data_IF_320099718078
#
_entry.id   IF_320099718078
#
_cell.length_a   1.000
_cell.length_b   1.000
_cell.length_c   1.000
_cell.angle_alpha   90.00
_cell.angle_beta   90.00
_cell.angle_gamma   90.00
#
_symmetry.space_group_name_H-M   'P 1'
#
loop_
_entity.id
_entity.type
_entity.pdbx_description
1 polymer ?
#
# COMPACT_ATOMS: atom_id res chain seq x y z
N UNK A 1 -23.61 -1.30 -94.57
CA UNK A 1 -22.97 -0.26 -93.33
C UNK A 1 -22.72 -1.19 -92.83
N UNK A 2 -21.68 -0.99 -92.37
CA UNK A 2 -20.77 -1.34 -91.42
C UNK A 2 -20.87 -2.54 -90.55
N UNK A 3 -19.72 -3.09 -90.81
CA UNK A 3 -18.64 -3.74 -89.52
C UNK A 3 -17.27 -3.96 -89.82
N UNK A 4 -16.58 -3.48 -89.10
CA UNK A 4 -15.31 -3.67 -89.46
C UNK A 4 -14.57 -4.80 -88.39
N UNK A 5 -13.51 -5.69 -89.17
CA UNK A 5 -12.73 -6.97 -88.28
C UNK A 5 -11.87 -6.25 -87.44
N UNK A 6 -11.85 -6.30 -86.01
CA UNK A 6 -10.23 -6.12 -85.26
C UNK A 6 -9.49 -7.43 -85.39
N UNK A 7 -8.15 -7.38 -86.07
CA UNK A 7 -7.30 -7.78 -86.18
C UNK A 7 -6.04 -7.21 -85.09
N UNK A 8 -5.39 -8.24 -84.28
CA UNK A 8 -4.39 -8.11 -83.35
C UNK A 8 -3.27 -6.89 -82.97
N UNK A 9 -2.97 -6.92 -81.85
CA UNK A 9 -1.39 -6.76 -81.20
C UNK A 9 -1.48 -5.40 -80.76
N UNK A 10 -0.25 -5.72 -79.88
CA UNK A 10 0.58 -4.54 -79.20
C UNK A 10 -0.03 -3.83 -77.86
N UNK A 11 0.25 -4.31 -76.71
CA UNK A 11 0.98 -3.82 -75.88
C UNK A 11 1.40 -4.33 -74.40
N UNK A 12 2.61 -4.47 -73.71
CA UNK A 12 3.16 -4.22 -72.58
C UNK A 12 2.59 -5.08 -71.44
N UNK A 13 2.92 -6.54 -71.49
CA UNK A 13 3.40 -6.88 -70.45
C UNK A 13 4.31 -7.02 -69.25
N UNK A 14 4.03 -5.75 -68.18
CA UNK A 14 5.07 -5.44 -67.69
C UNK A 14 4.79 -6.70 -66.44
N UNK A 15 5.77 -7.40 -66.67
CA UNK A 15 6.66 -8.38 -65.08
C UNK A 15 6.83 -7.72 -64.20
N UNK A 16 6.11 -7.15 -63.23
CA UNK A 16 6.54 -6.44 -62.43
C UNK A 16 6.41 -7.54 -61.19
N UNK A 17 6.82 -8.78 -61.14
CA UNK A 17 7.68 -9.48 -59.40
C UNK A 17 7.81 -8.67 -58.41
N UNK A 18 6.69 -7.93 -57.95
CA UNK A 18 7.10 -7.59 -56.16
C UNK A 18 7.34 -8.70 -55.72
N UNK A 19 8.87 -9.01 -55.29
CA UNK A 19 9.64 -9.83 -54.03
C UNK A 19 8.52 -8.79 -52.69
N UNK A 20 7.18 -9.46 -52.63
CA UNK A 20 6.67 -9.37 -51.20
C UNK A 20 8.28 -9.08 -49.85
N UNK A 21 8.81 -7.89 -49.36
CA UNK A 21 9.55 -8.49 -48.23
C UNK A 21 8.55 -8.54 -47.14
N UNK A 22 8.62 -10.09 -46.50
CA UNK A 22 7.86 -10.22 -45.61
C UNK A 22 8.44 -9.27 -44.80
N UNK A 23 7.89 -8.06 -44.08
CA UNK A 23 8.27 -7.51 -43.12
C UNK A 23 8.10 -8.56 -41.90
N UNK A 24 9.34 -8.78 -41.32
CA UNK A 24 9.37 -9.93 -40.09
C UNK A 24 9.00 -9.11 -39.23
N UNK A 25 8.04 -8.79 -38.81
CA UNK A 25 7.43 -8.29 -37.29
C UNK A 25 8.12 -8.36 -36.44
N UNK A 26 8.37 -8.39 -35.59
CA UNK A 26 8.97 -8.89 -34.31
C UNK A 26 7.80 -9.68 -33.92
N UNK A 27 7.77 -11.17 -33.64
CA UNK A 27 6.71 -11.83 -33.11
C UNK A 27 7.80 -11.82 -31.68
N UNK A 28 6.47 -11.77 -30.63
CA UNK A 28 6.50 -11.75 -29.33
C UNK A 28 7.21 -12.93 -29.20
N UNK A 29 6.70 -14.24 -29.68
CA UNK A 29 7.49 -15.90 -29.36
C UNK A 29 9.01 -15.69 -29.85
N UNK A 30 8.86 -14.88 -30.53
CA UNK A 30 10.75 -15.25 -30.48
C UNK A 30 11.53 -14.38 -29.95
N UNK A 31 11.25 -13.72 -28.65
CA UNK A 31 11.85 -13.05 -27.43
C UNK A 31 12.38 -14.33 -26.56
N UNK A 32 13.51 -14.06 -25.73
CA UNK A 32 14.06 -14.43 -24.78
C UNK A 32 12.91 -15.02 -23.62
N UNK A 33 13.04 -15.48 -22.99
CA UNK A 33 11.65 -16.07 -21.70
C UNK A 33 11.89 -15.31 -20.53
N UNK A 34 13.46 -14.63 -20.42
CA UNK A 34 13.36 -13.28 -19.43
C UNK A 34 13.01 -12.08 -19.60
N UNK A 35 13.07 -11.64 -20.69
CA UNK A 35 12.84 -10.63 -21.41
C UNK A 35 10.93 -10.42 -21.31
N UNK A 36 10.11 -11.83 -21.74
CA UNK A 36 9.06 -12.12 -21.49
C UNK A 36 8.58 -12.20 -20.37
N UNK A 37 8.92 -12.85 -19.22
CA UNK A 37 8.89 -12.22 -17.64
C UNK A 37 8.59 -10.95 -17.45
N UNK A 38 10.04 -10.44 -17.91
CA UNK A 38 9.95 -8.88 -17.67
C UNK A 38 8.89 -7.84 -18.18
N UNK A 39 8.59 -8.07 -19.24
CA UNK A 39 7.02 -7.55 -19.79
C UNK A 39 5.72 -7.99 -19.36
N UNK A 40 6.02 -9.63 -18.53
CA UNK A 40 4.87 -9.82 -17.35
C UNK A 40 4.68 -8.97 -16.24
N UNK A 41 5.48 -8.72 -16.03
CA UNK A 41 5.84 -8.49 -14.47
C UNK A 41 5.59 -6.91 -14.45
N UNK A 42 5.27 -6.07 -15.59
CA UNK A 42 4.90 -4.66 -15.70
C UNK A 42 3.43 -5.18 -15.68
N UNK A 43 2.84 -5.89 -15.52
CA UNK A 43 1.29 -6.33 -16.17
C UNK A 43 0.36 -6.64 -14.41
N UNK A 44 -0.92 -5.92 -14.23
CA UNK A 44 -1.46 -6.82 -13.72
C UNK A 44 -1.75 -8.59 -13.73
N UNK A 45 -1.73 -8.87 -12.72
CA UNK A 45 -1.85 -10.13 -12.29
C UNK A 45 -2.98 -11.27 -13.26
N UNK A 46 -3.73 -10.74 -13.48
CA UNK A 46 -5.01 -10.70 -14.18
C UNK A 46 -4.57 -10.57 -15.69
N UNK A 47 -4.41 -9.67 -16.04
CA UNK A 47 -3.97 -9.22 -17.32
C UNK A 47 -2.33 -10.26 -18.00
N UNK A 48 -1.60 -10.80 -17.00
CA UNK A 48 -0.38 -11.35 -16.77
C UNK A 48 -0.81 -12.97 -17.35
N UNK A 49 -2.02 -13.47 -16.60
CA UNK A 49 -2.75 -14.90 -16.35
C UNK A 49 -3.44 -15.11 -18.04
N UNK A 50 -3.97 -13.70 -18.64
CA UNK A 50 -4.89 -14.03 -19.40
C UNK A 50 -3.79 -13.62 -21.10
N UNK A 51 -2.91 -13.22 -20.48
CA UNK A 51 -1.33 -13.72 -22.15
C UNK A 51 -1.28 -15.28 -22.18
N UNK A 52 -1.81 -16.09 -21.32
CA UNK A 52 -1.41 -17.69 -21.47
C UNK A 52 -1.74 -18.11 -23.06
N UNK A 53 -3.24 -17.53 -23.35
CA UNK A 53 -4.02 -18.44 -24.32
C UNK A 53 -3.43 -17.94 -25.43
N UNK A 54 -2.19 -17.04 -25.57
CA UNK A 54 -1.70 -16.23 -26.85
C UNK A 54 -0.70 -17.56 -27.48
N UNK A 55 0.17 -18.76 -27.13
CA UNK A 55 0.71 -20.02 -27.74
C UNK A 55 0.93 -20.42 -26.25
N UNK A 56 1.51 -21.72 -26.06
CA UNK A 56 1.96 -22.16 -24.94
C UNK A 56 3.07 -22.21 -24.31
N UNK A 57 4.25 -21.28 -24.97
CA UNK A 57 5.26 -20.48 -24.02
C UNK A 57 4.41 -20.24 -23.28
N UNK A 58 3.71 -19.33 -23.40
CA UNK A 58 3.21 -17.91 -22.99
C UNK A 58 2.18 -18.47 -21.61
N UNK A 59 1.63 -19.59 -21.48
CA UNK A 59 0.70 -20.71 -20.58
C UNK A 59 1.61 -20.04 -19.53
N UNK A 60 2.41 -20.71 -18.83
CA UNK A 60 3.37 -20.74 -17.97
C UNK A 60 4.19 -19.70 -16.93
N UNK A 61 4.14 -18.44 -18.17
CA UNK A 61 5.44 -17.57 -17.95
C UNK A 61 4.86 -16.54 -16.90
N UNK A 62 3.80 -16.42 -16.39
CA UNK A 62 3.11 -15.89 -15.52
C UNK A 62 3.51 -16.62 -14.20
N UNK A 63 3.84 -17.88 -13.93
CA UNK A 63 3.83 -18.49 -12.57
C UNK A 63 5.58 -18.32 -11.97
N UNK A 64 6.17 -16.82 -12.31
CA UNK A 64 7.30 -16.40 -11.44
C UNK A 64 6.35 -14.95 -11.43
N UNK A 65 5.45 -14.56 -11.43
CA UNK A 65 4.85 -13.45 -11.46
C UNK A 65 5.48 -12.39 -10.00
N UNK A 66 6.06 -11.24 -10.20
CA UNK A 66 6.66 -10.82 -9.05
C UNK A 66 5.65 -10.14 -7.76
N UNK A 67 4.60 -9.42 -8.63
CA UNK A 67 3.40 -8.80 -7.80
C UNK A 67 2.26 -9.76 -7.94
N UNK A 68 2.14 -10.24 -6.70
CA UNK A 68 0.65 -10.91 -6.29
C UNK A 68 -0.49 -9.70 -6.06
N UNK A 69 -1.22 -9.16 -7.11
CA UNK A 69 -2.05 -8.13 -6.19
C UNK A 69 -3.73 -8.71 -6.55
N UNK A 70 -4.33 -8.97 -5.43
CA UNK A 70 -5.87 -9.31 -5.31
C UNK A 70 -6.57 -8.14 -4.85
N UNK A 71 -7.84 -7.95 -5.95
CA UNK A 71 -8.64 -7.03 -5.66
C UNK A 71 -10.52 -7.37 -6.24
N UNK A 72 -11.07 -6.63 -5.72
CA UNK A 72 -12.51 -7.31 -6.36
C UNK A 72 -12.58 -6.98 -7.83
N UNK A 73 -12.19 -5.99 -8.22
CA UNK A 73 -12.03 -5.36 -10.00
C UNK A 73 -10.95 -5.85 -10.24
N UNK A 74 -10.10 -6.56 -10.05
CA UNK A 74 -8.75 -6.98 -10.85
C UNK A 74 -9.36 -7.87 -10.93
N UNK A 75 -10.12 -9.01 -10.01
CA UNK A 75 -10.27 -10.46 -10.09
C UNK A 75 -11.84 -10.91 -10.67
N UNK A 76 -12.83 -9.86 -10.28
CA UNK A 76 -13.93 -10.37 -10.89
C UNK A 76 -14.50 -9.10 -12.04
N UNK A 77 -15.44 -9.46 -13.00
CA UNK A 77 -16.13 -8.56 -13.99
C UNK A 77 -16.25 -7.40 -13.08
N UNK A 78 -16.54 -6.34 -13.62
CA UNK A 78 -17.20 -4.98 -12.78
C UNK A 78 -18.77 -5.34 -13.02
N UNK A 79 -19.71 -5.80 -11.91
CA UNK A 79 -20.87 -5.90 -11.82
C UNK A 79 -22.16 -4.96 -12.36
N UNK A 80 -22.83 -5.48 -13.59
CA UNK A 80 -23.71 -5.22 -14.70
C UNK A 80 -24.79 -4.71 -14.00
N UNK A 81 -24.92 -4.65 -12.31
CA UNK A 81 -25.76 -3.96 -11.66
C UNK A 81 -25.21 -3.74 -10.04
N UNK A 82 -25.48 -2.69 -9.64
CA UNK A 82 -25.26 -2.39 -8.21
C UNK A 82 -25.79 -3.99 -7.58
N UNK A 83 -24.61 -4.42 -6.44
CA UNK A 83 -25.59 -5.35 -5.31
C UNK A 83 -26.93 -4.73 -4.62
N UNK A 84 -28.38 -5.22 -5.11
CA UNK A 84 -29.45 -4.71 -4.26
C UNK A 84 -29.55 -5.09 -2.48
N UNK A 85 -28.90 -6.12 -2.46
CA UNK A 85 -28.87 -6.12 -1.09
C UNK A 85 -27.39 -6.94 -0.47
N UNK A 86 -27.35 -7.35 1.14
CA UNK A 86 -25.90 -7.93 1.38
C UNK A 86 -26.06 -8.73 0.88
N UNK A 87 -26.70 -9.82 0.20
CA UNK A 87 -27.19 -11.64 0.05
C UNK A 87 -26.71 -11.85 -1.65
N UNK A 88 -26.48 -10.65 -2.75
CA UNK A 88 -26.09 -10.83 -3.90
C UNK A 88 -24.22 -10.91 -3.76
N UNK A 89 -23.87 -9.95 -2.73
CA UNK A 89 -22.50 -10.71 -2.49
C UNK A 89 -21.94 -10.99 -2.41
N UNK A 90 -22.39 -12.47 -1.54
CA UNK A 90 -21.82 -13.51 -1.08
C UNK A 90 -21.46 -14.62 -2.62
N UNK A 91 -22.31 -14.85 -3.34
CA UNK A 91 -21.69 -15.80 -4.83
C UNK A 91 -20.10 -14.93 -5.48
N UNK A 92 -20.36 -13.52 -4.74
CA UNK A 92 -18.60 -12.77 -5.92
C UNK A 92 -17.68 -12.93 -4.96
N UNK A 93 -18.15 -13.00 -3.34
CA UNK A 93 -16.89 -12.86 -2.84
C UNK A 93 -16.36 -14.88 -2.48
N UNK A 94 -17.17 -15.22 -2.68
CA UNK A 94 -17.23 -17.14 -2.82
C UNK A 94 -16.25 -16.74 -4.33
N UNK A 95 -16.50 -16.47 -5.65
CA UNK A 95 -16.15 -16.51 -6.64
C UNK A 95 -14.68 -15.75 -6.93
N UNK A 96 -14.37 -14.77 -6.02
CA UNK A 96 -13.04 -13.89 -5.87
C UNK A 96 -12.05 -14.98 -4.46
N UNK A 97 -12.74 -15.43 -4.30
CA UNK A 97 -11.90 -16.85 -3.70
C UNK A 97 -11.24 -17.71 -3.85
N UNK A 98 -12.12 -18.07 -4.75
CA UNK A 98 -11.47 -19.10 -5.73
C UNK A 98 -10.82 -18.90 -6.86
N UNK A 99 -10.86 -17.51 -7.15
CA UNK A 99 -9.75 -17.09 -8.49
C UNK A 99 -8.65 -16.69 -7.66
N UNK A 100 -8.41 -16.20 -6.43
CA UNK A 100 -7.07 -16.18 -5.60
C UNK A 100 -6.46 -17.04 -5.43
N UNK A 101 -7.24 -18.49 -5.09
CA UNK A 101 -6.43 -19.88 -4.26
C UNK A 101 -6.16 -20.34 -5.82
N UNK A 102 -6.67 -20.35 -7.04
CA UNK A 102 -6.69 -21.06 -8.48
C UNK A 102 -5.31 -20.21 -8.64
N UNK A 103 -5.16 -18.79 -8.39
CA UNK A 103 -3.69 -18.07 -9.00
C UNK A 103 -2.51 -18.45 -8.04
N UNK A 104 -2.88 -18.84 -6.48
CA UNK A 104 -1.82 -19.72 -5.57
C UNK A 104 -1.45 -20.75 -5.94
N UNK A 105 -2.44 -21.57 -6.25
CA UNK A 105 -1.83 -23.33 -6.71
C UNK A 105 -1.03 -23.36 -7.76
N UNK A 106 -1.42 -22.30 -9.00
CA UNK A 106 -0.70 -21.96 -10.04
C UNK A 106 0.73 -21.81 -9.93
N UNK A 107 0.92 -21.11 -9.15
CA UNK A 107 2.21 -19.89 -9.13
C UNK A 107 3.01 -21.10 -8.49
N UNK A 108 4.55 -20.72 -9.36
CA UNK A 108 5.67 -21.40 -8.53
C UNK A 108 6.17 -21.27 -7.15
N UNK A 109 5.72 -19.96 -6.64
CA UNK A 109 6.11 -19.79 -5.00
C UNK A 109 7.77 -18.86 -5.32
N UNK A 110 8.52 -18.95 -6.43
CA UNK A 110 9.30 -18.28 -6.76
C UNK A 110 9.66 -17.11 -7.17
N UNK A 111 10.06 -16.37 -6.45
CA UNK A 111 10.05 -14.80 -7.35
C UNK A 111 9.31 -13.69 -6.85
N UNK A 112 8.28 -13.95 -5.72
CA UNK A 112 7.82 -13.25 -5.27
C UNK A 112 7.87 -12.14 -4.48
N UNK A 113 7.50 -11.03 -5.10
CA UNK A 113 7.95 -9.53 -4.02
C UNK A 113 6.91 -9.06 -2.84
N UNK A 114 5.97 -8.91 -3.86
CA UNK A 114 4.85 -8.55 -2.96
C UNK A 114 3.25 -9.10 -3.28
N UNK A 115 2.76 -9.44 -1.95
CA UNK A 115 1.63 -10.21 -1.82
C UNK A 115 0.50 -9.16 -1.29
N UNK A 116 -0.31 -8.68 -1.88
CA UNK A 116 -1.75 -8.02 -1.88
C UNK A 116 -2.93 -8.61 -1.63
N UNK A 117 -3.90 -8.09 -0.51
CA UNK A 117 -4.84 -9.06 -0.68
C UNK A 117 -5.89 -7.26 -0.05
N UNK A 118 -6.79 -7.09 -0.94
CA UNK A 118 -7.57 -6.06 -0.78
C UNK A 118 -9.32 -6.15 -1.21
N UNK A 119 -9.40 -6.57 0.12
CA UNK A 119 -11.18 -6.73 -0.10
C UNK A 119 -12.02 -6.79 1.39
N UNK A 120 -13.05 -6.60 1.88
CA UNK A 120 -13.88 -7.16 2.75
C UNK A 120 -13.88 -8.29 2.91
N UNK A 121 -13.27 -8.45 4.02
CA UNK A 121 -13.10 -10.01 4.58
C UNK A 121 -14.31 -10.10 6.24
N UNK A 122 -14.67 -11.41 5.89
CA UNK A 122 -15.30 -11.78 6.95
C UNK A 122 -15.04 -13.26 7.72
N UNK A 123 -15.26 -13.34 9.31
CA UNK A 123 -14.38 -14.63 10.18
C UNK A 123 -14.76 -15.64 9.02
N UNK A 124 -15.53 -16.18 8.77
CA UNK A 124 -15.85 -17.28 8.06
C UNK A 124 -14.58 -17.66 7.13
N UNK A 125 -13.91 -16.76 6.59
CA UNK A 125 -12.34 -16.83 5.75
C UNK A 125 -11.63 -17.13 5.83
N UNK A 126 -11.32 -16.98 7.28
CA UNK A 126 -9.97 -17.26 8.12
C UNK A 126 -8.82 -18.05 7.11
N UNK A 127 -9.50 -19.00 7.32
CA UNK A 127 -8.80 -20.01 6.27
C UNK A 127 -7.67 -19.62 4.93
N UNK A 128 -8.55 -18.38 4.50
CA UNK A 128 -7.97 -17.95 3.12
C UNK A 128 -6.70 -17.18 3.91
N UNK A 129 -6.85 -16.42 4.35
CA UNK A 129 -5.83 -14.98 5.08
C UNK A 129 -4.90 -16.46 5.41
N UNK A 130 -5.19 -17.45 6.23
CA UNK A 130 -3.80 -18.57 6.69
C UNK A 130 -3.51 -18.66 5.36
N UNK A 131 -3.83 -19.33 4.49
CA UNK A 131 -3.27 -20.34 3.14
C UNK A 131 -2.39 -18.53 2.58
N UNK A 132 -3.33 -17.79 1.94
CA UNK A 132 -2.24 -16.23 1.60
C UNK A 132 -1.10 -16.11 2.77
N UNK A 133 -1.16 -15.94 3.59
CA UNK A 133 -0.24 -15.74 4.93
C UNK A 133 0.96 -16.22 4.60
N UNK A 134 0.65 -17.97 5.00
CA UNK A 134 1.62 -19.32 4.17
C UNK A 134 1.91 -19.27 2.87
N UNK A 135 1.42 -18.59 2.07
CA UNK A 135 1.76 -18.72 0.35
C UNK A 135 3.22 -17.44 0.87
N UNK A 136 2.86 -16.18 0.86
CA UNK A 136 3.84 -15.10 1.52
C UNK A 136 5.22 -15.61 1.67
N UNK A 137 5.04 -15.85 3.16
CA UNK A 137 6.11 -16.90 4.21
C UNK A 137 6.60 -18.06 3.11
N UNK A 138 6.37 -18.75 2.53
CA UNK A 138 6.78 -19.83 1.80
C UNK A 138 7.39 -19.10 0.44
N UNK A 139 6.58 -18.19 -0.14
CA UNK A 139 7.49 -17.37 -1.37
C UNK A 139 8.69 -16.31 -0.90
N UNK A 140 8.81 -16.20 0.36
CA UNK A 140 9.94 -15.31 0.79
C UNK A 140 9.67 -13.70 0.32
N UNK A 141 7.71 -13.73 0.08
CA UNK A 141 7.86 -12.25 0.02
C UNK A 141 8.66 -11.27 0.59
N UNK A 142 8.75 -9.83 0.36
CA UNK A 142 9.43 -8.67 1.18
C UNK A 142 8.07 -8.12 1.29
N UNK A 143 7.08 -7.73 0.83
CA UNK A 143 6.08 -7.33 1.01
C UNK A 143 4.77 -7.82 1.25
N UNK A 144 3.95 -7.79 2.13
CA UNK A 144 2.52 -8.09 2.59
C UNK A 144 1.80 -6.99 2.91
N UNK A 145 0.55 -7.17 2.05
CA UNK A 145 -0.76 -6.13 2.57
C UNK A 145 -1.98 -6.84 2.63
N UNK A 146 -2.66 -6.69 3.99
CA UNK A 146 -4.09 -6.87 4.13
C UNK A 146 -4.61 -5.84 3.60
N UNK A 147 -5.56 -5.59 2.80
CA UNK A 147 -6.60 -3.89 3.18
C UNK A 147 -8.40 -4.54 3.28
N UNK A 148 -8.38 -4.74 4.10
CA UNK A 148 -9.93 -5.29 5.00
C UNK A 148 -11.07 -3.93 4.62
N UNK A 149 -10.00 -2.31 4.16
CA UNK A 149 -11.49 -1.69 4.43
C UNK A 149 -12.42 -1.87 3.83
N UNK A 150 -13.69 -1.96 4.15
CA UNK A 150 -15.25 -1.98 3.31
C UNK A 150 -15.83 -0.67 3.35
N UNK A 151 -16.81 -0.54 2.50
CA UNK A 151 -17.38 0.05 2.33
C UNK A 151 -18.51 0.84 3.53
N UNK A 152 -18.84 -0.20 4.17
CA UNK A 152 -19.64 -0.38 5.45
C UNK A 152 -19.03 0.14 6.62
N UNK A 153 -19.12 0.85 7.42
CA UNK A 153 -18.14 1.06 9.16
C UNK A 153 -18.71 0.39 9.73
N UNK A 154 -20.10 -0.30 9.82
CA UNK A 154 -20.76 -1.20 10.86
C UNK A 154 -20.42 -2.46 11.19
N UNK A 155 -19.15 -2.84 10.21
CA UNK A 155 -18.67 -4.33 11.02
C UNK A 155 -17.21 -4.38 11.94
N UNK A 156 -17.46 -5.09 12.82
CA UNK A 156 -16.01 -5.29 13.90
C UNK A 156 -14.46 -5.53 12.45
N UNK A 157 -13.44 -5.21 13.04
CA UNK A 157 -12.33 -5.20 12.28
C UNK A 157 -12.14 -6.81 12.69
N UNK A 158 -11.74 -7.78 11.39
CA UNK A 158 -11.09 -8.99 11.42
C UNK A 158 -9.96 -9.55 12.52
N UNK A 159 -10.21 -10.41 13.61
CA UNK A 159 -8.75 -11.28 14.46
C UNK A 159 -7.96 -11.64 13.34
N UNK A 160 -6.74 -10.62 13.44
CA UNK A 160 -5.74 -11.07 12.44
C UNK A 160 -4.85 -12.12 13.87
N UNK A 161 -3.80 -13.03 13.20
CA UNK A 161 -3.15 -14.18 14.26
C UNK A 161 -1.80 -13.74 14.07
N UNK A 162 -1.27 -12.63 14.65
CA UNK A 162 0.20 -12.25 14.51
C UNK A 162 1.16 -13.78 14.35
N UNK A 163 0.90 -14.29 15.23
CA UNK A 163 1.84 -15.75 15.27
C UNK A 163 1.89 -16.39 13.62
N UNK A 164 1.12 -16.10 12.99
CA UNK A 164 1.40 -16.64 11.56
C UNK A 164 2.68 -15.88 10.90
N UNK A 165 2.98 -14.40 11.12
CA UNK A 165 3.94 -13.83 10.87
C UNK A 165 5.62 -13.27 12.03
N UNK A 166 5.68 -14.71 12.84
CA UNK A 166 6.47 -14.89 13.84
C UNK A 166 8.03 -14.80 12.70
N UNK A 167 8.91 -14.52 13.09
CA UNK A 167 10.13 -14.55 13.12
C UNK A 167 10.77 -15.50 12.45
N UNK A 168 10.46 -16.39 12.64
CA UNK A 168 10.90 -17.97 12.57
C UNK A 168 10.23 -18.21 11.03
N UNK A 169 8.91 -17.52 10.90
CA UNK A 169 8.60 -17.69 8.99
C UNK A 169 8.59 -16.36 8.32
N UNK A 170 8.97 -15.32 9.20
CA UNK A 170 8.65 -13.84 8.19
C UNK A 170 10.56 -13.41 7.82
N UNK A 171 11.52 -13.92 8.03
CA UNK A 171 12.51 -13.63 7.85
C UNK A 171 12.56 -12.86 6.66
N UNK A 172 11.88 -12.61 5.54
CA UNK A 172 12.41 -12.05 4.11
C UNK A 172 11.13 -10.81 3.97
N UNK A 173 10.07 -10.79 5.32
CA UNK A 173 9.70 -9.32 4.75
C UNK A 173 10.06 -8.09 5.33
N UNK A 174 9.76 -7.18 4.79
CA UNK A 174 10.38 -5.76 4.95
C UNK A 174 9.54 -4.58 4.83
N UNK A 175 8.17 -5.15 4.27
CA UNK A 175 6.94 -3.95 4.79
C UNK A 175 5.83 -4.95 4.71
N UNK A 176 5.08 -4.59 5.64
CA UNK A 176 3.61 -5.03 6.52
C UNK A 176 3.00 -3.98 6.86
N UNK A 177 1.65 -3.98 5.43
CA UNK A 177 0.04 -2.98 6.18
C UNK A 177 -0.87 -4.17 6.48
N UNK A 178 -1.36 -3.72 7.15
CA UNK A 178 -2.77 -4.17 7.98
C UNK A 178 -3.82 -3.14 8.18
N UNK A 179 -4.99 -2.84 7.33
CA UNK A 179 -5.80 -2.39 7.11
C UNK A 179 -7.18 -3.18 7.39
N UNK A 180 -7.50 -2.42 8.90
CA UNK A 180 -9.11 -2.75 9.15
C UNK A 180 -9.10 -4.32 10.01
N UNK A 181 -8.03 -4.64 10.82
CA UNK A 181 -7.96 -5.48 11.70
C UNK A 181 -7.66 -5.26 13.24
N UNK A 182 -8.44 -6.48 14.05
CA UNK A 182 -8.01 -6.49 15.13
C UNK A 182 -6.23 -6.97 15.43
N UNK A 183 -5.56 -6.55 16.31
CA UNK A 183 -4.11 -7.06 16.81
C UNK A 183 -3.97 -7.18 18.05
N UNK A 184 -3.57 -8.65 18.54
CA UNK A 184 -3.24 -8.68 19.89
C UNK A 184 -1.94 -9.20 19.62
N UNK A 185 -0.83 -8.54 20.07
CA UNK A 185 0.35 -9.24 20.22
C UNK A 185 0.90 -10.09 21.31
N UNK A 186 1.15 -11.60 21.42
CA UNK A 186 1.53 -12.34 21.84
C UNK A 186 2.55 -11.90 22.32
N UNK A 187 2.53 -12.07 24.02
CA UNK A 187 3.61 -11.92 24.94
C UNK A 187 5.38 -12.59 24.62
N UNK A 188 4.79 -13.71 23.87
CA UNK A 188 6.01 -14.49 23.01
C UNK A 188 6.60 -14.31 21.96
N UNK A 189 5.85 -13.47 21.40
CA UNK A 189 6.20 -12.84 20.21
C UNK A 189 7.70 -12.46 19.50
N UNK A 190 8.50 -13.53 18.99
CA UNK A 190 9.85 -12.95 18.85
C UNK A 190 10.01 -11.74 17.89
N UNK A 191 8.78 -11.38 17.09
CA UNK A 191 9.10 -9.99 16.31
C UNK A 191 9.33 -10.31 14.79
N UNK A 192 10.01 -9.18 13.94
CA UNK A 192 10.01 -9.26 12.52
C UNK A 192 11.70 -9.29 13.10
N UNK A 193 12.99 -9.93 12.18
CA UNK A 193 13.98 -9.49 12.51
C UNK A 193 14.64 -8.62 10.99
N UNK A 194 13.51 -8.47 9.98
CA UNK A 194 14.58 -7.62 8.90
C UNK A 194 13.02 -6.35 8.17
N UNK A 195 11.73 -6.63 9.14
CA UNK A 195 10.52 -6.03 8.99
C UNK A 195 11.23 -4.39 9.30
N UNK A 196 11.46 -3.57 8.23
CA UNK A 196 11.87 -2.03 8.18
C UNK A 196 10.57 -0.96 8.28
N UNK A 197 9.53 -1.83 7.50
CA UNK A 197 8.02 -0.74 7.45
C UNK A 197 7.04 -1.39 7.99
N UNK A 198 6.09 -0.96 8.76
CA UNK A 198 4.82 -1.32 9.02
C UNK A 198 4.12 -0.53 9.28
N UNK A 199 2.79 -0.45 8.72
CA UNK A 199 1.67 0.30 8.39
C UNK A 199 0.38 -0.20 9.03
N UNK A 200 -0.28 0.34 10.45
CA UNK A 200 -1.39 -0.36 10.67
C UNK A 200 -2.35 0.62 10.29
N UNK A 201 -3.27 0.54 9.60
CA UNK A 201 -4.61 1.54 9.36
C UNK A 201 -5.84 1.19 9.89
N UNK A 202 -6.83 2.10 10.67
CA UNK A 202 -8.31 1.25 11.12
C UNK A 202 -8.06 0.46 12.03
N UNK A 203 -7.00 0.00 12.38
CA UNK A 203 -6.34 -1.14 13.29
C UNK A 203 -7.12 -0.92 14.96
N UNK A 204 -7.42 -2.08 15.36
CA UNK A 204 -8.01 -2.64 16.73
C UNK A 204 -6.42 -2.51 17.52
N UNK A 205 -5.44 -1.78 18.28
CA UNK A 205 -4.61 -2.40 18.88
C UNK A 205 -4.27 -1.48 20.29
N UNK A 206 -4.17 -2.24 20.75
CA UNK A 206 -3.73 -0.96 22.19
C UNK A 206 -2.75 -0.65 22.48
N UNK A 207 -2.49 0.70 23.37
CA UNK A 207 -1.32 1.22 23.73
C UNK A 207 -0.23 0.45 23.97
N UNK A 208 -0.35 -0.38 24.77
CA UNK A 208 0.96 -2.05 25.43
C UNK A 208 1.09 -2.77 24.23
N UNK A 209 -0.24 -3.48 23.33
CA UNK A 209 0.23 -4.16 21.96
C UNK A 209 1.26 -3.55 20.99
N UNK A 210 0.63 -2.10 20.76
CA UNK A 210 1.52 -1.53 19.98
C UNK A 210 3.29 -1.10 20.33
N UNK A 211 3.15 -1.14 21.96
CA UNK A 211 4.58 -0.75 22.55
C UNK A 211 5.43 -2.14 21.96
N UNK A 212 4.80 -3.51 22.22
CA UNK A 212 5.14 -4.53 22.41
C UNK A 212 5.68 -5.13 21.02
N UNK A 213 4.75 -4.42 19.91
CA UNK A 213 4.93 -5.02 18.78
C UNK A 213 6.05 -3.85 17.79
N UNK A 214 6.16 -2.80 18.50
CA UNK A 214 7.53 -1.78 18.19
C UNK A 214 9.00 -2.56 18.77
N UNK A 215 8.68 -2.65 20.01
CA UNK A 215 9.78 -3.61 20.73
C UNK A 215 10.40 -4.73 19.99
N UNK A 216 9.31 -5.29 19.37
CA UNK A 216 9.56 -6.72 18.75
C UNK A 216 10.40 -6.42 17.52
N UNK A 217 10.31 -5.35 16.88
CA UNK A 217 10.99 -5.29 15.44
C UNK A 217 12.39 -4.21 15.62
N UNK A 218 13.39 -5.32 15.52
CA UNK A 218 15.01 -4.72 15.58
C UNK A 218 15.32 -3.75 14.96
N UNK A 219 14.64 -3.43 13.64
CA UNK A 219 15.27 -2.86 12.44
C UNK A 219 13.89 -1.70 11.81
N UNK A 220 13.32 -1.85 12.86
CA UNK A 220 11.90 -0.62 12.32
C UNK A 220 12.58 0.47 11.45
N UNK A 221 12.49 1.16 10.79
CA UNK A 221 12.93 2.49 10.22
C UNK A 221 11.24 3.62 9.90
N UNK A 222 10.38 2.99 9.92
CA UNK A 222 8.97 3.36 9.65
C UNK A 222 8.15 2.78 10.33
N UNK A 223 6.82 3.63 10.82
CA UNK A 223 5.63 3.25 11.27
C UNK A 223 5.01 4.40 10.99
N UNK A 224 3.63 3.87 10.20
CA UNK A 224 2.51 4.37 9.80
C UNK A 224 1.66 3.80 10.65
N UNK A 225 0.68 4.90 11.45
CA UNK A 225 -0.53 4.67 12.20
C UNK A 225 -1.69 5.50 11.66
N UNK A 226 -2.75 4.89 11.08
CA UNK A 226 -3.80 5.79 10.35
C UNK A 226 -5.33 5.06 11.08
N UNK A 227 -6.19 6.25 11.36
CA UNK A 227 -7.69 5.88 12.15
C UNK A 227 -7.46 4.86 13.08
N UNK A 228 -6.65 4.72 13.81
CA UNK A 228 -6.37 3.42 14.68
C UNK A 228 -7.26 4.00 16.13
N UNK A 229 -8.65 3.54 16.61
CA UNK A 229 -9.64 4.01 17.11
C UNK A 229 -8.88 3.92 19.13
N UNK A 230 -8.37 2.40 18.88
CA UNK A 230 -8.27 2.24 20.63
C UNK A 230 -6.91 3.13 21.40
N UNK A 231 -6.15 3.73 20.35
CA UNK A 231 -4.34 4.18 20.61
C UNK A 231 -5.00 5.46 21.42
N UNK A 232 -4.54 5.40 22.89
CA UNK A 232 -4.75 6.91 23.66
C UNK A 232 -3.37 7.21 23.74
N UNK A 233 -2.52 6.70 23.90
CA UNK A 233 -0.99 7.14 23.99
C UNK A 233 0.34 6.00 23.01
N UNK A 234 0.93 6.76 22.21
CA UNK A 234 2.30 6.16 21.62
C UNK A 234 3.26 6.68 22.08
N UNK A 235 3.97 5.03 22.78
CA UNK A 235 5.10 5.48 23.12
C UNK A 235 6.51 4.73 22.52
N UNK A 236 7.11 5.23 22.13
CA UNK A 236 8.35 5.26 21.62
C UNK A 236 9.55 4.84 21.80
N UNK A 237 9.77 5.32 22.83
CA UNK A 237 11.19 5.98 23.61
C UNK A 237 12.09 4.75 24.03
N UNK A 238 11.87 3.26 23.35
CA UNK A 238 13.16 2.38 23.69
C UNK A 238 14.50 2.48 22.94
N UNK A 239 15.65 2.56 23.95
CA UNK A 239 16.75 3.37 23.26
C UNK A 239 17.85 2.55 22.25
N UNK A 240 16.51 1.10 21.76
CA UNK A 240 17.43 0.86 20.77
C UNK A 240 16.71 0.37 19.86
N UNK A 241 15.68 1.16 19.23
CA UNK A 241 14.85 1.16 18.39
C UNK A 241 15.22 2.11 17.12
N UNK A 242 15.47 1.77 15.87
CA UNK A 242 15.68 2.50 14.71
C UNK A 242 15.08 3.27 14.09
N UNK A 243 14.01 3.61 15.04
CA UNK A 243 12.51 4.28 14.23
C UNK A 243 13.31 5.82 13.66
N UNK A 244 12.85 6.06 12.25
CA UNK A 244 13.64 7.16 11.85
C UNK A 244 12.43 8.07 11.40
N UNK A 245 11.18 7.86 11.30
CA UNK A 245 10.23 8.21 10.29
C UNK A 245 8.50 7.83 11.25
N UNK A 246 7.86 8.74 11.31
CA UNK A 246 6.60 8.18 12.61
C UNK A 246 5.37 8.97 11.67
N UNK A 247 4.35 8.28 11.38
CA UNK A 247 3.49 8.89 10.70
C UNK A 247 2.05 8.74 11.33
N UNK A 248 1.22 9.50 11.87
CA UNK A 248 0.43 9.09 13.12
C UNK A 248 -0.96 10.32 12.01
N UNK A 249 -2.09 9.46 11.74
CA UNK A 249 -3.17 9.85 10.79
C UNK A 249 -4.18 9.95 12.37
N UNK A 250 -5.19 10.44 12.19
CA UNK A 250 -6.98 10.51 12.29
C UNK A 250 -6.83 9.83 13.54
N UNK A 251 -5.98 9.06 14.63
CA UNK A 251 -6.02 8.49 16.00
C UNK A 251 -6.97 9.67 16.53
N UNK A 252 -8.69 9.61 16.82
CA UNK A 252 -9.36 10.50 17.53
C UNK A 252 -8.99 10.27 19.16
N UNK A 253 -8.93 9.53 19.47
CA UNK A 253 -8.65 9.07 21.38
C UNK A 253 -6.92 9.59 21.57
N UNK A 254 -6.17 9.53 20.61
CA UNK A 254 -4.96 9.78 20.99
C UNK A 254 -4.52 10.74 21.85
N UNK A 255 -4.10 11.13 22.94
CA UNK A 255 -3.57 12.30 23.78
C UNK A 255 -2.01 12.32 24.14
N UNK A 256 -1.13 11.60 23.86
CA UNK A 256 0.19 11.95 23.86
C UNK A 256 0.56 10.84 22.98
N UNK A 257 2.05 11.25 22.66
CA UNK A 257 2.92 10.45 22.05
C UNK A 257 4.30 10.72 22.90
N UNK A 258 5.25 9.78 23.16
CA UNK A 258 6.57 9.64 23.35
C UNK A 258 7.47 9.39 22.25
N UNK A 259 8.09 10.75 21.83
CA UNK A 259 9.02 10.13 20.70
C UNK A 259 10.49 9.48 20.94
N UNK A 260 10.91 8.82 19.91
CA UNK A 260 12.28 8.23 19.75
C UNK A 260 13.30 9.31 19.67
N UNK A 261 14.10 8.98 20.34
CA UNK A 261 15.07 9.68 20.13
C UNK A 261 16.08 10.14 18.86
N UNK A 262 15.82 8.83 17.88
CA UNK A 262 16.60 8.53 16.60
C UNK A 262 15.58 8.87 15.55
N UNK A 263 14.44 9.72 16.14
CA UNK A 263 13.16 10.24 14.71
C UNK A 263 13.73 11.07 13.87
N UNK A 264 13.78 11.37 12.97
CA UNK A 264 14.40 12.04 11.90
C UNK A 264 12.99 13.23 11.30
N UNK A 265 11.98 12.33 11.02
CA UNK A 265 10.22 12.79 10.54
C UNK A 265 9.45 12.18 11.34
N UNK A 266 8.41 13.19 11.10
CA UNK A 266 7.18 13.01 11.97
C UNK A 266 6.31 14.06 11.51
N UNK A 267 5.28 13.32 10.65
CA UNK A 267 4.00 13.23 10.38
C UNK A 267 2.64 13.18 11.23
N UNK A 268 1.77 14.16 11.62
CA UNK A 268 1.15 14.27 12.30
C UNK A 268 -0.23 14.77 11.80
N UNK A 269 -1.68 14.39 11.68
CA UNK A 269 -3.07 14.79 11.51
C UNK A 269 -3.69 14.19 12.76
N UNK A 270 -4.46 15.13 13.20
CA UNK A 270 -5.26 14.70 14.51
C UNK A 270 -5.58 15.98 15.36
N UNK A 271 -5.81 15.33 16.44
CA UNK A 271 -6.85 16.58 17.58
C UNK A 271 -5.43 16.80 18.38
N UNK A 272 -5.37 17.95 19.52
CA UNK A 272 -4.27 18.03 20.07
C UNK A 272 -3.76 17.05 21.35
N UNK A 273 -2.88 17.05 20.31
CA UNK A 273 -1.77 15.85 21.82
C UNK A 273 -0.33 16.27 22.33
N UNK A 274 0.03 15.91 23.59
CA UNK A 274 1.04 15.94 24.23
C UNK A 274 2.32 15.72 23.88
N UNK A 275 3.09 15.85 23.13
CA UNK A 275 4.20 15.74 22.79
C UNK A 275 5.27 15.64 23.68
N UNK A 276 5.95 14.20 23.85
CA UNK A 276 7.13 14.29 25.17
C UNK A 276 7.89 13.59 24.15
N UNK A 277 9.53 14.52 24.64
CA UNK A 277 10.66 14.16 24.32
C UNK A 277 11.20 13.44 25.41
N UNK A 278 12.24 12.46 24.91
CA UNK A 278 12.64 11.62 26.23
C UNK A 278 14.39 12.59 26.33
N UNK A 279 14.73 13.73 25.39
CA UNK A 279 15.28 14.51 25.47
C UNK A 279 15.49 15.08 24.15
N UNK A 280 16.77 15.70 23.89
CA UNK A 280 17.29 16.18 22.29
C UNK A 280 17.02 14.81 20.94
N UNK A 281 16.25 15.14 20.14
CA UNK A 281 15.64 14.31 18.74
C UNK A 281 16.41 14.73 17.81
N UNK A 282 16.71 14.18 17.11
CA UNK A 282 17.60 14.20 15.60
C UNK A 282 16.46 14.71 15.03
N UNK A 283 15.19 15.09 15.08
CA UNK A 283 14.08 15.38 13.90
C UNK A 283 14.14 16.44 13.14
N UNK A 284 14.22 16.39 11.80
CA UNK A 284 14.85 17.27 10.50
C UNK A 284 13.56 17.81 10.33
N UNK A 285 12.55 16.79 9.77
CA UNK A 285 11.56 17.22 9.28
C UNK A 285 9.50 16.81 10.47
N UNK A 286 9.30 17.74 10.53
CA UNK A 286 7.93 17.67 11.14
C UNK A 286 6.47 18.37 10.54
N UNK A 287 5.77 17.54 9.87
CA UNK A 287 4.65 18.44 9.67
C UNK A 287 3.31 17.77 10.52
N UNK A 288 2.65 18.77 11.12
CA UNK A 288 1.29 18.95 12.18
C UNK A 288 0.58 19.36 11.50
N UNK A 289 -0.37 18.62 11.15
CA UNK A 289 -2.08 19.50 11.21
C UNK A 289 -2.95 18.94 11.89
N UNK A 290 -3.83 20.14 12.76
CA UNK A 290 -4.23 19.50 13.60
C UNK A 290 -5.79 20.04 13.08
N UNK A 291 -7.16 18.77 14.31
CA UNK A 291 -7.91 18.55 13.27
C UNK A 291 -8.84 20.20 14.58
N UNK A 292 -8.42 20.73 15.89
CA UNK A 292 -9.13 21.22 16.31
C UNK A 292 -8.36 23.05 16.63
N UNK A 293 -9.52 23.76 16.85
CA UNK A 293 -8.99 25.04 17.02
C UNK A 293 -8.03 26.11 18.10
N UNK A 294 -6.74 25.41 18.02
CA UNK A 294 -6.12 26.04 18.74
C UNK A 294 -5.52 26.77 17.97
N UNK A 295 -4.67 27.67 18.51
CA UNK A 295 -3.71 28.84 18.49
C UNK A 295 -2.24 27.84 18.24
N UNK A 296 -2.24 27.67 17.24
CA UNK A 296 -1.02 26.29 16.31
C UNK A 296 0.25 27.15 17.53
N UNK A 297 0.65 28.72 17.53
CA UNK A 297 1.70 28.70 17.75
C UNK A 297 2.04 28.30 19.38
N UNK A 298 1.11 28.61 20.52
CA UNK A 298 1.55 27.89 21.22
C UNK A 298 1.63 26.80 22.23
N UNK A 299 1.12 25.90 20.96
CA UNK A 299 1.18 24.64 21.27
C UNK A 299 2.32 24.29 20.95
N UNK A 300 3.44 24.79 20.11
CA UNK A 300 4.55 24.36 19.50
C UNK A 300 5.59 25.02 20.47
N UNK A 301 5.27 26.32 21.25
CA UNK A 301 6.43 26.89 22.41
C UNK A 301 6.27 26.44 23.35
N UNK A 302 4.96 25.86 23.59
CA UNK A 302 4.98 25.15 25.08
C UNK A 302 5.79 23.35 24.79
N UNK A 303 5.67 23.07 24.07
CA UNK A 303 5.61 21.62 23.79
C UNK A 303 6.85 21.21 22.97
N UNK A 304 7.21 21.70 22.56
CA UNK A 304 8.17 21.64 21.23
C UNK A 304 9.69 22.16 21.73
N UNK A 305 9.80 22.47 22.76
CA UNK A 305 10.59 23.60 23.40
C UNK A 305 11.92 23.02 23.89
N UNK A 306 13.01 23.42 23.66
CA UNK A 306 14.72 23.10 23.08
C UNK A 306 14.73 21.34 22.69
N UNK A 307 13.93 20.63 22.50
CA UNK A 307 14.24 19.34 22.34
C UNK A 307 14.59 18.71 20.67
N UNK A 308 14.24 19.60 19.83
CA UNK A 308 14.43 19.70 18.03
C UNK A 308 15.31 20.81 17.84
N UNK A 309 16.74 20.44 18.40
CA UNK A 309 17.88 21.58 17.63
C UNK A 309 18.27 21.72 16.41
N UNK A 310 17.81 20.33 15.40
CA UNK A 310 18.42 20.12 14.72
C UNK A 310 16.82 20.13 13.58
N UNK A 311 16.24 20.45 13.94
CA UNK A 311 14.76 21.19 12.57
C UNK A 311 14.89 22.02 11.69
N UNK A 312 15.04 21.37 10.54
CA UNK A 312 15.51 21.76 8.91
C UNK A 312 14.09 22.71 8.61
N UNK A 313 12.86 21.69 8.32
CA UNK A 313 11.80 22.06 8.43
C UNK A 313 10.20 21.76 9.24
N UNK A 314 9.71 22.85 9.58
CA UNK A 314 8.56 22.66 9.95
C UNK A 314 7.08 22.92 9.12
N UNK A 315 6.44 22.35 8.89
CA UNK A 315 4.79 22.44 8.07
C UNK A 315 3.93 22.76 9.29
N UNK A 316 3.25 23.57 9.79
CA UNK A 316 1.92 23.56 10.17
C UNK A 316 0.70 23.93 9.61
N UNK A 317 -0.23 22.90 9.46
CA UNK A 317 -1.61 23.13 9.03
C UNK A 317 -2.54 23.12 10.23
N UNK A 318 -3.17 24.43 10.37
CA UNK A 318 -4.10 24.49 11.43
C UNK A 318 -5.67 25.43 10.60
N UNK A 319 -7.10 24.46 10.65
CA UNK A 319 -8.00 24.84 10.54
C UNK A 319 -8.47 26.29 11.55
N UNK A 320 -7.86 27.66 10.50
CA UNK A 320 -8.51 28.70 11.55
C UNK A 320 -10.01 29.58 11.01
N UNK A 321 -11.02 29.47 11.44
CA UNK A 321 -12.30 29.62 10.88
C UNK A 321 -11.98 31.35 10.49
N UNK A 322 -12.50 32.33 8.94
CA UNK A 322 -12.53 33.25 8.44
C UNK A 322 -12.38 34.27 9.57
N UNK A 323 -12.69 34.47 10.90
CA UNK A 323 -12.79 35.54 11.70
C UNK A 323 -11.57 36.33 12.66
N UNK A 324 -10.14 35.08 12.22
CA UNK A 324 -9.43 35.36 13.27
C UNK A 324 -8.34 35.64 12.53
N UNK A 325 -8.51 36.35 10.91
CA UNK A 325 -7.49 36.58 10.08
C UNK A 325 -7.00 38.05 10.09
N UNK A 326 -7.55 38.58 11.37
CA UNK A 326 -7.17 40.15 11.46
C UNK A 326 -5.98 40.31 12.33
N UNK A 327 -5.78 39.35 13.32
CA UNK A 327 -4.90 38.92 14.47
C UNK A 327 -3.20 38.77 14.70
N UNK A 328 -2.86 37.89 13.32
CA UNK A 328 -1.78 37.95 13.23
C UNK A 328 -0.80 37.81 11.85
N UNK A 329 -0.83 38.70 11.67
CA UNK A 329 -0.20 39.35 10.04
C UNK A 329 1.73 39.43 10.61
N UNK A 330 1.75 39.39 12.26
CA UNK A 330 3.06 39.56 12.64
C UNK A 330 4.57 38.58 12.69
N UNK A 331 4.02 37.17 12.58
CA UNK A 331 4.69 35.86 12.44
C UNK A 331 5.38 35.11 11.02
N UNK A 332 4.86 36.45 10.18
CA UNK A 332 5.83 35.84 8.57
C UNK A 332 7.58 36.49 8.35
N UNK A 333 8.26 35.68 8.96
CA UNK A 333 9.51 35.67 8.49
C UNK A 333 10.25 34.49 8.43
N UNK A 334 10.80 33.77 7.09
CA UNK A 334 11.48 32.51 6.80
C UNK A 334 10.68 31.14 6.36
N UNK A 335 9.70 31.54 5.37
CA UNK A 335 9.61 30.08 4.85
C UNK A 335 9.97 30.85 3.30
N UNK A 336 11.00 29.80 2.83
CA UNK A 336 10.87 29.34 1.45
C UNK A 336 11.67 27.80 0.94
N UNK A 337 11.12 27.33 0.50
CA UNK A 337 11.80 26.18 -0.75
C UNK A 337 11.22 24.96 0.04
N UNK A 338 10.28 24.31 -0.32
CA UNK A 338 10.10 22.55 -0.66
C UNK A 338 10.61 22.44 -1.99
N UNK A 339 11.34 21.18 -2.28
CA UNK A 339 11.03 20.47 -3.19
C UNK A 339 10.13 19.31 -3.12
N UNK A 340 8.86 19.56 -4.09
CA UNK A 340 7.82 18.27 -4.26
C UNK A 340 8.70 17.13 -4.05
N UNK A 341 8.49 15.65 -3.61
CA UNK A 341 8.40 14.62 -3.58
C UNK A 341 6.78 14.05 -2.47
N UNK A 342 5.56 14.03 -3.43
CA UNK A 342 4.57 13.49 -3.96
C UNK A 342 4.62 12.00 -4.23
N UNK A 343 4.80 11.02 -3.10
CA UNK A 343 4.17 9.30 -3.36
C UNK A 343 3.08 9.60 -2.47
N UNK A 344 1.98 9.70 -3.15
CA UNK A 344 0.78 8.94 -2.58
C UNK A 344 0.92 8.01 -1.47
N UNK A 345 1.03 7.76 -0.34
CA UNK A 345 1.14 6.84 0.63
C UNK A 345 -0.19 6.34 0.99
N UNK A 346 -1.06 7.39 1.12
CA UNK A 346 -2.63 7.07 1.53
C UNK A 346 -3.72 7.86 0.36
N UNK A 347 -3.53 6.68 -0.82
CA UNK A 347 -4.90 7.08 -1.36
C UNK A 347 -6.61 6.96 -1.37
N UNK A 348 -6.66 7.51 -0.54
CA UNK A 348 -8.26 7.47 -0.30
C UNK A 348 -8.65 9.06 -0.05
N UNK A 349 -8.76 9.66 -1.07
CA UNK A 349 -9.79 10.52 -1.55
C UNK A 349 -11.28 10.44 -1.52
N UNK A 350 -11.86 10.49 -0.40
CA UNK A 350 -13.11 10.74 -0.55
C UNK A 350 -13.36 12.17 -1.12
N UNK A 351 -13.81 12.05 -2.41
CA UNK A 351 -14.59 12.98 -2.99
C UNK A 351 -16.10 13.13 -2.71
N UNK A 352 -16.63 13.67 -1.84
CA UNK A 352 -17.98 13.97 -1.47
C UNK A 352 -18.19 15.83 -1.16
N UNK A 353 -18.93 16.56 -2.05
CA UNK A 353 -19.45 16.90 -3.22
C UNK A 353 -19.41 17.90 -4.17
#
# INVERSE_FOLDING_TARGET
MTKRSIGSDEDLRLHRTMVKRKKQGLQLTNLPTDILCSILSQLPIKEAVRTSILSEQWKCLWHHHPNLVFTLSSMLPIPRTLPLTPNDDEPRKHEFIQRVDAVLQQHSGVGVENVQFRAPFEDDQRDQINRLVNFAIASKAKQLIFDFLTASPMRPPYNFDLRLLDDSNSLHLRYVKLCSVSLKVPADFNGFQNLKWICLAGTNITDDDLQLLVSSCCVLELLGIASCRMLTRVQLSHPSNPLKHLHVHDCRLLQAMELNFGLVELEYSGPSILLSAPGTLLLKNMCIELNDMCPSLEYISTKLDNNVPRLEMLTLHCTESEEDFVARKAAQIFLSKAPETGADFFGCSEKQE
#
